data_IF_924575512342
#
_entry.id   IF_924575512342
#
_cell.length_a   1.000
_cell.length_b   1.000
_cell.length_c   1.000
_cell.angle_alpha   90.00
_cell.angle_beta   90.00
_cell.angle_gamma   90.00
#
_symmetry.space_group_name_H-M   'P 1'
#
loop_
_entity.id
_entity.type
_entity.pdbx_description
1 polymer ?
#
# COMPACT_ATOMS: atom_id res chain seq x y z
N UNK A 1 -16.34 0.65 62.63
CA UNK A 1 -17.70 0.07 61.03
C UNK A 1 -17.71 0.89 59.75
N UNK A 2 -17.65 1.94 60.50
CA UNK A 2 -17.80 3.23 59.10
C UNK A 2 -16.64 3.87 58.56
N UNK A 3 -15.26 3.35 59.31
CA UNK A 3 -14.15 3.61 58.76
C UNK A 3 -13.69 2.14 57.98
N UNK A 4 -14.09 0.83 58.50
CA UNK A 4 -13.75 0.03 57.36
C UNK A 4 -14.92 0.16 55.84
N UNK A 5 -16.19 1.01 56.06
CA UNK A 5 -16.44 0.45 54.83
C UNK A 5 -15.99 1.58 53.56
N UNK A 6 -15.69 2.69 54.36
CA UNK A 6 -14.71 3.92 53.85
C UNK A 6 -13.62 3.59 52.84
N UNK A 7 -12.59 2.44 53.77
CA UNK A 7 -11.50 1.97 53.15
C UNK A 7 -11.62 1.02 51.75
N UNK A 8 -13.08 0.05 51.94
CA UNK A 8 -13.28 -0.57 51.58
C UNK A 8 -13.87 0.23 49.81
N UNK A 9 -14.43 1.45 50.01
CA UNK A 9 -14.80 1.95 48.63
C UNK A 9 -13.64 2.84 48.02
N UNK A 10 -12.82 3.37 49.10
CA UNK A 10 -11.50 3.81 48.53
C UNK A 10 -11.17 2.50 47.45
N UNK A 11 -10.86 1.61 48.13
CA UNK A 11 -10.01 0.42 47.70
C UNK A 11 -10.82 0.18 45.95
N UNK A 12 -11.62 -0.40 46.42
CA UNK A 12 -12.72 -0.58 44.62
C UNK A 12 -12.37 0.52 43.70
N UNK A 13 -12.87 2.00 44.08
CA UNK A 13 -12.59 3.04 43.73
C UNK A 13 -10.82 3.30 42.56
N UNK A 14 -9.80 2.73 43.75
CA UNK A 14 -8.41 2.50 43.17
C UNK A 14 -8.51 1.59 42.35
N UNK A 15 -8.97 0.40 42.01
CA UNK A 15 -8.85 -0.92 41.48
C UNK A 15 -9.78 -0.64 39.99
N UNK A 16 -10.64 0.16 40.12
CA UNK A 16 -12.00 1.10 39.29
C UNK A 16 -10.85 1.21 38.27
N UNK A 17 -10.47 2.16 38.80
CA UNK A 17 -9.69 3.84 38.29
C UNK A 17 -7.92 3.15 37.75
N UNK A 18 -7.55 1.89 38.45
CA UNK A 18 -6.73 1.54 37.54
C UNK A 18 -6.94 0.45 36.31
N UNK A 19 -7.99 -0.12 36.34
CA UNK A 19 -8.67 -1.15 35.34
C UNK A 19 -8.82 0.22 33.93
N UNK A 20 -9.38 1.62 34.68
CA UNK A 20 -9.80 2.38 33.42
C UNK A 20 -8.09 2.88 32.87
N UNK A 21 -7.39 3.37 33.58
CA UNK A 21 -6.41 3.39 33.03
C UNK A 21 -5.70 2.58 32.18
N UNK A 22 -5.39 1.32 32.95
CA UNK A 22 -4.72 0.36 31.92
C UNK A 22 -5.65 0.58 30.39
N UNK A 23 -7.16 0.36 30.63
CA UNK A 23 -7.80 0.22 29.35
C UNK A 23 -8.07 1.43 28.71
N UNK A 24 -7.56 2.75 28.69
CA UNK A 24 -7.58 3.75 27.97
C UNK A 24 -6.02 3.54 27.32
N UNK A 25 -5.01 3.00 28.03
CA UNK A 25 -3.27 3.12 27.63
C UNK A 25 -3.21 2.08 26.48
N UNK A 26 -3.71 0.64 26.95
CA UNK A 26 -4.16 -0.40 25.97
C UNK A 26 -4.95 -0.24 24.96
N UNK A 27 -5.29 0.85 24.70
CA UNK A 27 -5.99 1.12 23.70
C UNK A 27 -4.86 1.44 22.40
N UNK A 28 -5.07 0.30 21.76
CA UNK A 28 -4.39 0.56 20.16
C UNK A 28 -4.68 2.18 19.77
N UNK A 29 -3.93 3.24 19.23
CA UNK A 29 -4.41 4.28 18.35
C UNK A 29 -4.21 3.81 16.99
N UNK A 30 -5.11 3.63 16.62
CA UNK A 30 -5.93 3.02 15.58
C UNK A 30 -4.98 3.02 14.04
N UNK A 31 -3.85 1.82 14.23
CA UNK A 31 -2.88 1.77 12.77
C UNK A 31 -3.58 1.97 11.46
N UNK A 32 -4.69 2.66 11.29
CA UNK A 32 -5.23 3.08 9.75
C UNK A 32 -4.62 4.23 9.51
N UNK A 33 -3.84 5.05 10.15
CA UNK A 33 -2.44 6.31 9.61
C UNK A 33 -1.48 5.66 8.75
N UNK A 34 -0.98 4.72 9.19
CA UNK A 34 0.25 4.49 8.85
C UNK A 34 -0.35 3.94 7.19
N UNK A 35 -0.71 2.99 6.84
CA UNK A 35 -0.94 2.38 5.64
C UNK A 35 -1.61 3.12 4.59
N UNK A 36 -2.33 4.39 5.06
CA UNK A 36 -2.67 5.21 4.23
C UNK A 36 -1.57 6.12 3.34
N UNK A 37 -0.76 6.38 4.19
CA UNK A 37 0.42 7.61 4.21
C UNK A 37 1.30 6.81 3.36
N UNK A 38 1.44 5.68 3.39
CA UNK A 38 2.50 4.67 2.64
C UNK A 38 2.32 4.31 1.04
N UNK A 39 0.52 3.91 0.88
CA UNK A 39 0.32 3.93 -0.25
C UNK A 39 -0.01 5.18 -0.94
N UNK A 40 -0.16 6.79 -0.54
CA UNK A 40 -0.26 7.82 -0.92
C UNK A 40 1.11 8.32 -1.25
N UNK A 41 2.36 7.84 -0.69
CA UNK A 41 3.91 7.93 -0.91
C UNK A 41 4.10 7.09 -2.34
N UNK A 42 3.64 5.73 -2.15
CA UNK A 42 4.20 4.70 -3.26
C UNK A 42 3.67 4.75 -4.48
N UNK A 43 2.29 5.30 -4.48
CA UNK A 43 1.90 6.18 -5.90
C UNK A 43 2.23 7.28 -6.27
N UNK A 44 2.20 8.13 -5.24
CA UNK A 44 3.16 9.32 -6.16
C UNK A 44 4.22 9.07 -6.59
N UNK A 45 5.17 8.40 -6.34
CA UNK A 45 6.23 7.74 -6.60
C UNK A 45 6.24 7.18 -7.60
N UNK A 46 5.41 6.23 -7.98
CA UNK A 46 4.54 5.74 -9.36
C UNK A 46 4.31 5.87 -10.17
N UNK A 47 3.39 7.30 -10.01
CA UNK A 47 3.15 8.29 -10.86
C UNK A 47 4.06 9.71 -11.50
N UNK A 48 4.90 9.96 -10.25
CA UNK A 48 5.94 10.61 -10.86
C UNK A 48 6.93 10.15 -12.22
N UNK A 49 7.41 8.37 -11.84
CA UNK A 49 7.99 7.88 -12.69
C UNK A 49 7.24 8.01 -14.43
N UNK A 50 5.99 7.63 -14.46
CA UNK A 50 5.31 7.89 -15.66
C UNK A 50 5.92 8.81 -16.15
N UNK A 51 6.66 8.74 -17.16
CA UNK A 51 7.46 9.87 -18.35
C UNK A 51 6.63 10.07 -19.57
N UNK A 52 6.04 10.89 -20.08
CA UNK A 52 5.44 11.14 -20.98
C UNK A 52 6.23 11.22 -22.21
N UNK A 53 7.19 11.05 -22.89
CA UNK A 53 8.18 10.97 -23.66
C UNK A 53 8.71 9.46 -23.63
N UNK A 54 8.55 8.58 -22.74
CA UNK A 54 8.72 7.36 -23.14
C UNK A 54 7.28 6.86 -23.98
N UNK A 55 5.90 6.99 -22.97
CA UNK A 55 5.01 6.96 -23.83
C UNK A 55 4.78 6.93 -25.13
N UNK A 56 5.24 8.22 -25.17
CA UNK A 56 5.36 8.72 -26.77
C UNK A 56 6.12 7.66 -27.88
N UNK A 57 7.47 7.60 -27.45
CA UNK A 57 8.24 6.65 -27.77
C UNK A 57 7.90 5.30 -28.31
N UNK A 58 7.14 4.71 -27.13
CA UNK A 58 6.63 3.71 -27.74
C UNK A 58 5.57 3.32 -28.32
N UNK A 59 4.57 4.31 -28.24
CA UNK A 59 3.77 4.12 -29.21
C UNK A 59 4.36 4.69 -31.00
N UNK A 60 5.01 5.51 -30.98
CA UNK A 60 5.69 5.66 -31.88
C UNK A 60 6.61 4.41 -32.58
N UNK A 61 6.76 3.26 -31.93
CA UNK A 61 7.46 2.37 -31.80
C UNK A 61 6.68 0.92 -32.27
N UNK A 62 5.39 0.95 -31.48
CA UNK A 62 4.32 -0.24 -31.81
C UNK A 62 3.26 0.52 -33.09
N UNK A 63 3.60 1.79 -33.27
CA UNK A 63 2.49 2.17 -34.66
C UNK A 63 2.94 1.74 -36.05
N UNK A 64 4.63 1.70 -36.02
CA UNK A 64 4.98 1.92 -37.07
C UNK A 64 4.70 1.06 -38.64
N UNK A 65 4.10 0.13 -38.02
CA UNK A 65 3.79 -1.34 -38.99
C UNK A 65 2.46 -2.25 -38.41
N UNK A 66 1.95 -2.67 -39.28
CA UNK A 66 0.68 -3.49 -38.89
C UNK A 66 1.14 -4.67 -38.28
N UNK A 67 0.22 -4.95 -37.25
CA UNK A 67 0.49 -6.00 -36.48
C UNK A 67 -0.35 -6.79 -36.05
N UNK A 68 -1.59 -7.06 -37.28
CA UNK A 68 -2.66 -7.87 -37.06
C UNK A 68 -2.48 -9.23 -36.13
N UNK A 69 -3.27 -9.62 -35.90
CA UNK A 69 -3.25 -11.10 -34.90
C UNK A 69 -2.74 -12.37 -35.81
N UNK A 70 -1.58 -12.68 -35.34
CA UNK A 70 -1.25 -13.83 -36.41
C UNK A 70 -0.54 -13.55 -37.18
N UNK A 71 -0.07 -12.34 -37.65
CA UNK A 71 1.01 -11.87 -38.19
C UNK A 71 2.88 -12.24 -37.72
N UNK A 72 3.68 -12.19 -38.44
CA UNK A 72 5.48 -11.97 -38.11
C UNK A 72 5.17 -10.92 -37.42
N UNK A 73 5.00 -9.95 -37.94
CA UNK A 73 5.37 -8.47 -37.32
C UNK A 73 4.13 -8.51 -35.48
N UNK A 74 2.87 -9.26 -35.63
CA UNK A 74 2.94 -9.38 -33.64
C UNK A 74 3.44 -9.97 -33.21
N UNK A 75 3.98 -11.34 -33.78
CA UNK A 75 4.66 -12.05 -33.19
C UNK A 75 6.08 -11.18 -32.96
N UNK A 76 6.85 -10.49 -33.39
CA UNK A 76 8.12 -9.64 -33.05
C UNK A 76 7.66 -8.75 -32.02
N UNK A 77 6.36 -7.80 -32.18
CA UNK A 77 6.42 -7.25 -31.19
C UNK A 77 6.07 -7.80 -30.01
N UNK A 78 5.32 -8.93 -29.83
CA UNK A 78 5.42 -9.85 -28.47
C UNK A 78 6.64 -10.37 -27.47
N UNK A 79 7.23 -10.37 -28.60
CA UNK A 79 8.32 -10.83 -27.82
C UNK A 79 9.52 -9.83 -27.72
N UNK A 80 9.28 -8.66 -28.34
CA UNK A 80 9.86 -7.25 -27.66
C UNK A 80 8.92 -7.08 -26.43
N UNK A 81 7.96 -6.68 -25.40
CA UNK A 81 7.11 -6.39 -25.08
C UNK A 81 8.00 -7.53 -24.26
N UNK A 82 7.36 -9.00 -24.20
CA UNK A 82 8.11 -9.92 -22.98
C UNK A 82 9.61 -9.93 -22.95
N UNK A 83 10.10 -9.34 -23.65
CA UNK A 83 11.97 -9.14 -22.62
C UNK A 83 11.55 -7.70 -22.49
N UNK A 84 11.13 -7.24 -22.83
CA UNK A 84 10.81 -5.31 -22.00
C UNK A 84 9.89 -5.50 -20.69
N UNK A 85 9.19 -6.59 -20.63
CA UNK A 85 8.74 -7.06 -18.66
C UNK A 85 9.82 -7.72 -18.23
N UNK A 86 10.59 -8.29 -18.77
CA UNK A 86 11.42 -8.96 -18.13
C UNK A 86 12.94 -8.06 -17.69
N UNK A 87 13.48 -7.34 -18.42
CA UNK A 87 14.13 -6.24 -18.08
C UNK A 87 13.46 -4.79 -17.15
N UNK A 88 12.28 -4.59 -17.51
CA UNK A 88 11.99 -3.80 -16.29
C UNK A 88 11.59 -4.62 -15.01
N UNK A 89 11.79 -5.69 -14.53
CA UNK A 89 11.70 -6.13 -13.85
C UNK A 89 10.85 -7.27 -13.05
N UNK A 90 9.68 -7.78 -13.72
CA UNK A 90 8.78 -8.95 -13.68
C UNK A 90 9.41 -9.93 -13.58
N UNK A 91 8.62 -10.70 -12.44
CA UNK A 91 9.24 -12.03 -12.49
C UNK A 91 8.92 -12.74 -13.27
N UNK A 92 7.64 -12.87 -14.31
CA UNK A 92 7.30 -13.61 -15.46
C UNK A 92 6.69 -12.83 -16.02
N UNK A 93 6.85 -13.20 -17.65
CA UNK A 93 6.16 -13.12 -18.79
C UNK A 93 6.16 -13.71 -20.34
#
# INVERSE_FOLDING_TARGET
RLTRWICWIVAVSALFLLGFIIGWFAKPSNTKTENHNDFSKNLKEFLDEMQTNQIREHLRKFTRLPHLAGTEQNLRYAEQIKKEWLEFGLDSA
#
